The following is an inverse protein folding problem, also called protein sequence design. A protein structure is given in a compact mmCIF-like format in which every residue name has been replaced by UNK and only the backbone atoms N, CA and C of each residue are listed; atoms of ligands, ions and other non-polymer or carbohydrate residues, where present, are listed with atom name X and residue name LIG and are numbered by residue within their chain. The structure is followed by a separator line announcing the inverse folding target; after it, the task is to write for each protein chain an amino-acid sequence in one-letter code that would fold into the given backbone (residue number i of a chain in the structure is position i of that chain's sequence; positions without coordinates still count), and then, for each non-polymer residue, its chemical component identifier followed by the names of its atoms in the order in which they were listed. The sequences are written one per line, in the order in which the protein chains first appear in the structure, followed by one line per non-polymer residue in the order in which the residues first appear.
data_IF_219495638580
#
_entry.id   IF_219495638580
#
_cell.length_a   1.000
_cell.length_b   1.000
_cell.length_c   1.000
_cell.angle_alpha   90.00
_cell.angle_beta   90.00
_cell.angle_gamma   90.00
#
_symmetry.space_group_name_H-M   'P 1'
#
loop_
_entity.id
_entity.type
_entity.pdbx_description
1 polymer ?
#
# COMPACT_ATOMS: atom_id res chain seq x y z
N UNK A 1 -30.85 -12.50 -1.61
CA UNK A 1 -29.29 -12.30 -1.96
C UNK A 1 -28.85 -14.10 -2.19
N UNK A 2 -28.23 -14.11 -3.40
CA UNK A 2 -28.11 -15.68 -3.58
C UNK A 2 -26.27 -15.41 -3.63
N UNK A 3 -25.70 -15.88 -3.36
CA UNK A 3 -23.68 -15.70 -3.66
C UNK A 3 -24.50 -16.26 -5.17
N UNK A 4 -23.29 -15.30 -6.36
CA UNK A 4 -23.43 -16.17 -8.00
C UNK A 4 -22.28 -17.02 -7.99
N UNK A 5 -22.35 -18.00 -8.93
CA UNK A 5 -21.59 -18.71 -9.24
C UNK A 5 -20.61 -17.96 -10.14
N UNK A 6 -19.85 -18.32 -10.34
CA UNK A 6 -18.30 -17.74 -10.74
C UNK A 6 -18.74 -17.30 -12.62
N UNK A 7 -19.13 -18.47 -13.03
CA UNK A 7 -19.84 -18.25 -14.21
C UNK A 7 -20.85 -17.27 -14.80
N UNK A 8 -21.69 -17.09 -13.66
CA UNK A 8 -23.05 -15.76 -13.73
C UNK A 8 -22.44 -14.66 -13.86
N UNK A 9 -21.94 -14.76 -12.55
CA UNK A 9 -20.97 -13.26 -12.43
C UNK A 9 -19.93 -12.65 -13.61
N UNK A 10 -19.56 -13.35 -14.58
CA UNK A 10 -18.54 -13.56 -15.74
C UNK A 10 -20.07 -12.72 -16.49
N UNK A 11 -21.17 -14.02 -16.84
CA UNK A 11 -21.91 -13.10 -17.65
C UNK A 11 -22.72 -11.87 -17.51
N UNK A 12 -22.46 -11.76 -16.04
CA UNK A 12 -23.32 -10.10 -15.44
C UNK A 12 -22.21 -9.04 -15.89
N UNK A 13 -21.40 -9.18 -15.96
CA UNK A 13 -19.91 -8.36 -15.86
C UNK A 13 -20.02 -7.29 -17.20
N UNK A 14 -20.67 -8.21 -18.45
CA UNK A 14 -20.44 -7.66 -19.98
C UNK A 14 -21.63 -7.97 -20.20
N UNK A 15 -23.09 -8.06 -19.43
CA UNK A 15 -24.64 -8.10 -20.04
C UNK A 15 -24.77 -6.51 -20.16
N UNK A 16 -24.92 -5.92 -21.58
CA UNK A 16 -25.52 -4.41 -22.30
C UNK A 16 -26.40 -4.14 -21.28
N UNK A 17 -27.55 -5.33 -20.83
CA UNK A 17 -29.02 -4.75 -20.23
C UNK A 17 -28.49 -4.97 -18.44
N UNK A 18 -27.77 -4.88 -18.09
CA UNK A 18 -27.29 -5.37 -16.69
C UNK A 18 -26.08 -3.85 -16.06
N UNK A 19 -27.03 -3.31 -15.35
CA UNK A 19 -25.94 -2.10 -14.68
C UNK A 19 -25.63 -2.41 -13.47
N UNK A 20 -23.98 -2.73 -13.07
CA UNK A 20 -23.56 -3.27 -11.74
C UNK A 20 -23.21 -1.78 -11.19
N UNK A 21 -23.04 -1.61 -9.75
CA UNK A 21 -23.04 -0.70 -8.62
C UNK A 21 -22.30 -1.62 -7.79
N UNK A 22 -20.71 -1.51 -7.49
CA UNK A 22 -20.08 -2.91 -6.89
C UNK A 22 -19.50 -1.60 -5.89
N UNK A 23 -18.68 -2.58 -4.98
CA UNK A 23 -17.90 -2.09 -3.69
C UNK A 23 -16.59 -1.68 -4.02
N UNK A 24 -16.11 -2.63 -5.14
CA UNK A 24 -14.37 -2.64 -5.44
C UNK A 24 -14.25 -3.39 -6.70
N UNK A 25 -14.37 -2.50 -7.32
CA UNK A 25 -14.37 -3.22 -9.15
C UNK A 25 -12.72 -3.88 -9.90
N UNK A 26 -11.40 -3.42 -8.85
CA UNK A 26 -10.67 -3.83 -9.74
C UNK A 26 -10.73 -5.47 -9.99
N UNK A 27 -10.91 -6.76 -8.89
CA UNK A 27 -11.36 -7.92 -9.46
C UNK A 27 -12.12 -8.42 -9.85
N UNK A 28 -13.54 -7.57 -9.76
CA UNK A 28 -13.99 -7.74 -11.30
C UNK A 28 -14.19 -7.56 -12.47
N UNK A 29 -13.08 -6.61 -12.35
CA UNK A 29 -12.68 -5.91 -13.90
C UNK A 29 -11.69 -7.47 -14.27
N UNK A 30 -10.41 -7.43 -13.60
CA UNK A 30 -9.60 -8.81 -13.72
C UNK A 30 -10.27 -10.09 -13.89
N UNK A 31 -11.48 -10.39 -13.26
CA UNK A 31 -12.44 -11.47 -13.57
C UNK A 31 -12.72 -11.47 -15.20
N UNK A 32 -13.82 -10.62 -15.66
CA UNK A 32 -14.22 -10.17 -16.93
C UNK A 32 -13.18 -10.26 -17.93
N UNK A 33 -11.91 -9.95 -17.64
CA UNK A 33 -11.08 -9.40 -18.44
C UNK A 33 -10.06 -10.84 -18.73
N UNK A 34 -10.27 -11.77 -17.55
CA UNK A 34 -9.53 -13.05 -17.52
C UNK A 34 -10.75 -14.14 -18.57
N UNK A 35 -11.55 -13.54 -18.87
CA UNK A 35 -12.93 -14.43 -19.57
C UNK A 35 -12.98 -13.80 -20.88
N UNK A 36 -12.42 -12.87 -21.05
CA UNK A 36 -12.45 -12.45 -22.74
C UNK A 36 -13.50 -11.33 -22.65
N UNK A 37 -14.04 -10.37 -21.53
CA UNK A 37 -14.71 -9.45 -21.50
C UNK A 37 -14.28 -8.16 -20.88
N UNK A 38 -14.40 -7.25 -20.90
CA UNK A 38 -14.22 -5.89 -19.96
C UNK A 38 -14.85 -5.09 -18.92
N UNK A 39 -15.88 -6.15 -18.22
CA UNK A 39 -16.33 -5.62 -16.98
C UNK A 39 -17.58 -4.20 -17.55
N UNK A 40 -17.69 -4.27 -18.62
CA UNK A 40 -18.72 -3.21 -19.26
C UNK A 40 -20.14 -2.50 -18.85
N UNK A 41 -20.52 -3.56 -17.62
CA UNK A 41 -21.75 -3.61 -17.44
C UNK A 41 -21.51 -2.77 -15.99
N UNK A 42 -20.15 -2.51 -15.30
CA UNK A 42 -19.79 -1.75 -14.24
C UNK A 42 -19.92 -0.55 -14.14
N UNK A 43 -21.01 0.27 -13.48
CA UNK A 43 -20.95 1.46 -14.11
C UNK A 43 -20.70 2.75 -12.30
N UNK A 44 -20.10 1.94 -11.43
CA UNK A 44 -20.07 2.47 -10.05
C UNK A 44 -18.97 2.14 -9.24
N UNK A 45 -18.07 2.39 -8.53
CA UNK A 45 -17.17 1.57 -7.67
C UNK A 45 -17.26 2.33 -6.14
N UNK A 46 -18.09 1.98 -5.07
CA UNK A 46 -18.22 2.62 -3.21
C UNK A 46 -16.81 3.08 -2.98
N UNK A 47 -16.02 1.89 -3.39
CA UNK A 47 -14.11 1.82 -2.65
C UNK A 47 -13.88 2.78 -3.65
N UNK A 48 -13.89 3.58 -4.45
CA UNK A 48 -12.97 4.41 -5.30
C UNK A 48 -13.84 6.09 -5.05
N UNK A 49 -14.96 5.99 -4.51
CA UNK A 49 -15.84 7.15 -4.47
C UNK A 49 -15.28 7.41 -2.68
N UNK A 50 -15.41 6.52 -1.57
CA UNK A 50 -15.05 6.39 -0.82
C UNK A 50 -13.68 6.99 -0.27
N UNK A 51 -12.54 6.26 -1.63
CA UNK A 51 -11.33 7.28 -1.44
C UNK A 51 -11.10 8.77 -1.81
N UNK A 52 -12.06 8.97 -2.78
CA UNK A 52 -12.46 10.75 -3.21
C UNK A 52 -12.60 11.35 -2.44
N UNK A 53 -14.18 10.93 -1.34
CA UNK A 53 -14.14 11.89 -0.13
C UNK A 53 -13.61 12.27 1.05
N UNK A 54 -12.75 10.66 0.73
CA UNK A 54 -11.60 10.95 2.38
C UNK A 54 -10.45 10.17 2.04
N UNK A 55 -9.39 10.98 1.18
CA UNK A 55 -8.12 10.39 1.23
C UNK A 55 -6.78 10.46 1.95
N UNK A 56 -7.34 10.56 3.11
CA UNK A 56 -6.44 10.41 4.35
C UNK A 56 -7.23 8.97 5.29
N UNK A 57 -8.14 8.48 5.13
CA UNK A 57 -8.60 7.17 5.50
C UNK A 57 -7.35 6.25 5.31
N UNK A 58 -7.09 5.42 6.04
CA UNK A 58 -6.29 4.48 5.95
C UNK A 58 -6.63 2.91 5.48
N UNK A 59 -8.26 2.47 5.30
CA UNK A 59 -8.93 1.74 4.95
C UNK A 59 -10.16 2.32 4.71
N UNK A 60 -10.81 1.60 3.38
CA UNK A 60 -12.19 1.85 3.17
C UNK A 60 -12.79 0.16 2.72
N UNK A 61 -13.34 0.09 3.81
CA UNK A 61 -14.58 -0.90 4.23
C UNK A 61 -15.89 -0.75 4.10
N UNK A 62 -16.73 -1.56 3.79
CA UNK A 62 -18.21 -1.81 3.94
C UNK A 62 -18.98 -1.68 4.99
N UNK A 63 -18.17 -2.42 6.46
CA UNK A 63 -18.48 -2.19 7.76
C UNK A 63 -18.43 -1.23 8.38
N UNK A 64 -17.13 -0.20 8.13
CA UNK A 64 -17.09 1.20 8.58
C UNK A 64 -17.98 2.52 8.16
N UNK A 65 -18.26 1.93 6.51
CA UNK A 65 -19.16 3.46 6.32
C UNK A 65 -20.41 3.22 5.71
N UNK A 66 -20.88 1.97 5.88
CA UNK A 66 -22.69 2.08 6.17
C UNK A 66 -23.22 2.49 7.34
N UNK A 67 -22.38 2.32 8.99
CA UNK A 67 -22.11 3.15 9.92
C UNK A 67 -22.32 4.34 9.80
N UNK A 68 -21.10 5.24 9.45
CA UNK A 68 -21.00 6.57 9.59
C UNK A 68 -21.82 7.07 8.42
N UNK A 69 -22.28 6.71 7.08
CA UNK A 69 -22.86 7.17 6.48
C UNK A 69 -24.62 6.78 7.08
N UNK A 70 -25.41 6.01 7.94
CA UNK A 70 -25.96 5.94 8.55
C UNK A 70 -26.97 5.30 7.73
N UNK A 71 -26.19 4.42 6.41
CA UNK A 71 -27.05 3.83 5.55
C UNK A 71 -28.09 3.29 6.11
N UNK A 72 -29.30 3.28 5.42
CA UNK A 72 -30.46 2.52 5.65
C UNK A 72 -30.53 0.84 4.77
N UNK A 73 -31.33 0.24 5.19
CA UNK A 73 -31.14 -1.48 4.64
C UNK A 73 -32.68 -1.17 3.72
N UNK A 74 -32.35 -1.90 2.43
CA UNK A 74 -33.58 -2.21 1.93
C UNK A 74 -34.27 -2.99 1.64
N UNK A 75 -33.29 -4.33 2.31
CA UNK A 75 -33.24 -5.84 2.93
C UNK A 75 -32.57 -6.05 3.80
N UNK A 76 -32.67 -7.48 4.37
CA UNK A 76 -31.45 -7.51 5.30
C UNK A 76 -31.20 -9.43 4.93
N UNK A 77 -30.13 -9.72 5.23
CA UNK A 77 -29.81 -10.75 4.92
C UNK A 77 -29.01 -11.63 6.01
N UNK A 78 -28.79 -12.82 6.46
CA UNK A 78 -27.87 -12.90 7.47
C UNK A 78 -26.37 -13.37 6.87
N UNK A 79 -26.56 -14.17 6.19
CA UNK A 79 -25.28 -14.09 5.42
C UNK A 79 -24.11 -12.75 5.40
N UNK A 80 -24.86 -11.84 4.98
CA UNK A 80 -24.30 -11.01 4.13
C UNK A 80 -25.11 -9.06 4.97
N UNK A 81 -24.96 -9.12 6.00
CA UNK A 81 -25.55 -8.05 6.64
C UNK A 81 -25.68 -6.83 5.72
N UNK A 82 -24.59 -6.33 5.45
CA UNK A 82 -24.54 -5.22 4.93
C UNK A 82 -24.50 -4.90 3.82
N UNK A 83 -24.79 -6.15 2.72
CA UNK A 83 -25.68 -6.09 1.09
C UNK A 83 -26.88 -5.18 0.86
N UNK A 84 -27.89 -5.23 1.71
CA UNK A 84 -28.69 -4.65 1.81
C UNK A 84 -28.94 -3.00 2.16
N UNK A 85 -27.55 -2.42 2.46
CA UNK A 85 -27.31 -0.73 2.69
C UNK A 85 -26.51 -0.75 1.84
N UNK A 86 -25.99 -1.05 0.62
CA UNK A 86 -24.98 -0.67 -0.35
C UNK A 86 -25.79 0.35 -0.97
N UNK A 87 -27.09 0.33 -1.42
CA UNK A 87 -27.47 0.95 -2.31
C UNK A 87 -28.05 2.43 -1.59
N UNK A 88 -28.19 2.35 -0.49
CA UNK A 88 -28.34 3.77 0.41
C UNK A 88 -26.67 4.46 0.38
N UNK A 89 -25.75 3.64 1.01
CA UNK A 89 -24.60 4.18 0.90
C UNK A 89 -24.30 4.27 -0.50
N UNK A 90 -24.38 4.09 -1.68
CA UNK A 90 -23.97 4.11 -2.97
C UNK A 90 -24.31 5.93 -3.12
N UNK A 91 -26.22 5.78 -2.74
CA UNK A 91 -26.44 7.50 -3.31
C UNK A 91 -26.61 8.03 -2.28
N UNK A 92 -25.88 8.28 -1.10
CA UNK A 92 -25.02 8.82 -0.68
C UNK A 92 -23.75 9.63 -0.58
N UNK A 93 -23.15 8.33 -1.00
CA UNK A 93 -22.38 9.03 -1.90
C UNK A 93 -21.70 9.43 -3.09
N UNK A 94 -22.55 9.40 -3.80
CA UNK A 94 -22.65 10.05 -4.95
C UNK A 94 -23.34 11.58 -4.73
N UNK A 95 -24.56 11.48 -3.96
CA UNK A 95 -25.03 12.66 -3.60
C UNK A 95 -23.70 13.73 -2.30
N UNK A 96 -22.94 13.08 -2.06
CA UNK A 96 -21.60 14.35 -1.62
C UNK A 96 -20.84 14.05 -2.87
N UNK A 97 -20.62 13.49 -3.72
CA UNK A 97 -19.15 13.89 -4.70
C UNK A 97 -19.85 15.21 -5.63
N UNK A 98 -20.68 14.83 -5.82
CA UNK A 98 -21.89 15.49 -6.52
C UNK A 98 -22.12 17.71 -5.77
N UNK A 99 -22.24 17.42 -4.34
CA UNK A 99 -22.47 18.60 -3.31
C UNK A 99 -20.72 18.87 -3.76
N UNK A 100 -19.43 18.26 -3.55
CA UNK A 100 -18.45 18.58 -3.48
C UNK A 100 -17.44 19.03 -4.78
N UNK A 101 -18.63 19.18 -5.82
CA UNK A 101 -18.05 19.29 -7.42
C UNK A 101 -17.18 18.19 -7.88
N UNK A 102 -17.27 17.14 -7.49
CA UNK A 102 -16.01 16.04 -7.78
C UNK A 102 -17.04 15.18 -9.25
N UNK A 103 -17.55 15.60 -9.50
CA UNK A 103 -18.62 14.54 -10.45
C UNK A 103 -17.70 14.36 -11.79
N UNK A 104 -16.86 15.40 -12.06
CA UNK A 104 -16.12 15.05 -13.35
C UNK A 104 -14.70 14.31 -13.05
N UNK A 105 -14.09 14.69 -11.85
CA UNK A 105 -12.92 13.67 -11.26
C UNK A 105 -13.16 12.29 -11.35
N UNK A 106 -14.39 11.73 -10.37
CA UNK A 106 -14.91 10.78 -10.56
C UNK A 106 -15.19 9.85 -12.16
N UNK A 107 -15.82 10.52 -12.37
CA UNK A 107 -16.91 9.50 -13.96
C UNK A 107 -15.68 9.65 -14.55
N UNK A 108 -14.60 10.72 -14.85
CA UNK A 108 -13.64 10.83 -16.10
C UNK A 108 -12.04 10.56 -15.75
N UNK A 109 -11.99 10.51 -14.26
CA UNK A 109 -10.71 9.91 -14.34
C UNK A 109 -10.93 8.50 -13.85
N UNK A 110 -11.38 8.90 -12.31
CA UNK A 110 -10.59 7.90 -11.36
C UNK A 110 -11.31 6.25 -11.79
N UNK A 111 -12.67 6.42 -12.24
CA UNK A 111 -13.72 5.26 -12.13
C UNK A 111 -12.62 4.89 -13.38
N UNK A 112 -12.66 5.36 -14.87
CA UNK A 112 -11.90 4.65 -16.31
C UNK A 112 -10.63 3.93 -15.87
N UNK A 113 -10.07 5.09 -14.37
CA UNK A 113 -8.76 4.79 -14.21
C UNK A 113 -8.52 3.13 -13.92
N UNK A 114 -9.62 2.67 -13.22
CA UNK A 114 -9.82 1.97 -11.99
C UNK A 114 -9.31 0.44 -13.51
N UNK A 115 -10.12 0.43 -14.24
CA UNK A 115 -10.36 -1.06 -15.44
C UNK A 115 -9.15 -0.71 -15.89
N UNK A 116 -8.20 0.40 -16.28
CA UNK A 116 -7.02 0.26 -17.08
C UNK A 116 -5.61 -0.41 -16.57
N UNK A 117 -5.85 0.30 -14.67
CA UNK A 117 -5.05 -0.39 -13.27
C UNK A 117 -5.50 -1.52 -13.35
N UNK A 118 -6.60 -2.46 -13.73
CA UNK A 118 -6.86 -3.88 -13.95
C UNK A 118 -5.92 -4.68 -14.93
N UNK A 119 -6.45 -4.20 -16.11
CA UNK A 119 -6.07 -4.24 -17.14
C UNK A 119 -4.36 -4.52 -17.14
N UNK A 120 -3.67 -3.39 -16.45
CA UNK A 120 -2.43 -3.34 -16.18
C UNK A 120 -1.98 -4.59 -15.30
N UNK A 121 -3.03 -4.68 -14.25
CA UNK A 121 -2.25 -5.75 -13.04
C UNK A 121 -2.56 -7.35 -14.09
N UNK A 122 -3.09 -7.43 -14.23
CA UNK A 122 -3.19 -8.76 -15.19
C UNK A 122 -2.03 -8.92 -16.28
N UNK A 123 -1.82 -8.23 -17.13
CA UNK A 123 -0.87 -8.24 -17.98
C UNK A 123 0.73 -8.14 -17.55
N UNK A 124 0.91 -7.65 -16.12
CA UNK A 124 2.17 -7.47 -15.42
C UNK A 124 3.09 -6.76 -16.59
N UNK A 125 4.19 -7.06 -15.90
CA UNK A 125 5.55 -6.53 -16.56
C UNK A 125 6.80 -8.06 -16.03
N UNK A 126 7.31 -8.34 -17.03
CA UNK A 126 8.19 -9.16 -16.87
C UNK A 126 9.68 -8.72 -16.68
N UNK A 127 9.93 -10.20 -15.45
CA UNK A 127 10.88 -9.40 -14.02
C UNK A 127 11.72 -10.54 -14.17
N UNK A 128 13.24 -10.30 -14.61
CA UNK A 128 14.05 -11.09 -14.26
C UNK A 128 14.48 -11.69 -12.55
N UNK A 129 13.76 -12.59 -12.79
CA UNK A 129 13.96 -13.14 -11.20
C UNK A 129 15.06 -13.96 -10.96
N UNK A 130 15.90 -14.14 -11.43
CA UNK A 130 17.12 -14.79 -11.12
C UNK A 130 18.59 -13.54 -11.19
N UNK A 131 17.96 -12.82 -11.91
CA UNK A 131 18.96 -11.06 -11.68
C UNK A 131 18.43 -10.61 -10.02
N UNK A 132 17.62 -10.55 -9.90
CA UNK A 132 16.78 -10.35 -8.46
C UNK A 132 17.46 -10.68 -7.80
N UNK A 133 17.37 -12.20 -7.58
CA UNK A 133 18.07 -13.46 -6.32
C UNK A 133 18.95 -13.08 -6.16
N UNK A 134 20.41 -13.16 -7.38
CA UNK A 134 21.60 -12.63 -7.72
C UNK A 134 21.72 -11.40 -6.85
N UNK A 135 21.05 -10.32 -7.00
CA UNK A 135 21.43 -9.42 -6.70
C UNK A 135 20.84 -9.45 -4.86
N UNK A 136 20.21 -9.74 -4.91
CA UNK A 136 20.06 -10.08 -2.84
C UNK A 136 21.38 -10.80 -2.63
N UNK A 137 21.65 -12.25 -3.17
CA UNK A 137 22.91 -12.14 -2.61
C UNK A 137 23.62 -11.81 -2.51
N UNK A 138 24.28 -10.79 -3.13
CA UNK A 138 25.37 -9.45 -3.38
C UNK A 138 25.09 -8.75 -2.14
N UNK A 139 23.91 -8.38 -2.21
CA UNK A 139 23.21 -7.22 -1.02
C UNK A 139 23.56 -7.45 0.35
N UNK A 140 23.20 -9.35 0.89
CA UNK A 140 23.39 -9.67 1.78
C UNK A 140 24.62 -9.78 2.39
N UNK A 141 25.96 -10.28 1.66
CA UNK A 141 26.70 -10.36 1.85
C UNK A 141 27.70 -8.74 2.06
N UNK A 142 27.24 -8.11 1.43
CA UNK A 142 27.58 -6.55 1.69
C UNK A 142 27.23 -5.81 3.21
N UNK A 143 25.83 -6.15 3.39
CA UNK A 143 25.27 -6.27 4.63
C UNK A 143 26.04 -6.67 5.44
N UNK A 144 26.53 -8.15 5.90
CA UNK A 144 27.21 -8.67 7.02
C UNK A 144 28.54 -7.98 7.23
N UNK A 145 29.06 -7.50 5.79
CA UNK A 145 30.91 -7.11 6.15
C UNK A 145 30.39 -5.24 6.36
N UNK A 146 29.46 -4.54 5.89
CA UNK A 146 29.00 -3.54 7.10
C UNK A 146 28.81 -3.45 8.26
N UNK A 147 28.07 -4.55 8.91
CA UNK A 147 27.37 -5.12 9.90
C UNK A 147 28.66 -5.46 10.98
N UNK A 148 29.39 -6.03 10.30
CA UNK A 148 30.39 -6.33 10.96
C UNK A 148 31.90 -5.19 11.66
N UNK A 149 31.81 -3.91 10.65
CA UNK A 149 32.69 -3.39 10.87
C UNK A 149 31.97 -2.16 12.28
N UNK A 150 31.06 -2.08 11.79
CA UNK A 150 30.20 -1.24 12.92
C UNK A 150 29.69 -2.07 14.01
N UNK A 151 30.22 -3.60 14.12
CA UNK A 151 30.12 -4.02 15.55
C UNK A 151 31.60 -4.23 16.34
N UNK A 152 32.52 -3.75 15.31
CA UNK A 152 34.03 -3.81 15.64
C UNK A 152 33.81 -2.44 15.87
N UNK A 153 33.78 -1.38 15.71
CA UNK A 153 33.38 0.21 15.99
C UNK A 153 33.12 0.48 17.21
N UNK A 154 32.14 -0.18 17.19
CA UNK A 154 31.51 -0.36 18.63
C UNK A 154 31.81 -0.99 19.84
N UNK A 155 32.22 -2.37 19.57
CA UNK A 155 32.65 -3.14 20.68
C UNK A 155 31.34 -4.25 20.96
N UNK A 156 30.49 -4.13 19.68
CA UNK A 156 29.49 -4.87 20.82
C UNK A 156 28.81 -5.56 19.36
N UNK A 157 28.27 -7.04 19.33
CA UNK A 157 28.21 -7.79 18.20
C UNK A 157 26.24 -7.77 18.67
N UNK A 158 26.14 -7.14 19.37
CA UNK A 158 24.36 -6.93 20.02
C UNK A 158 23.51 -5.77 19.68
N UNK A 159 24.81 -4.80 18.90
CA UNK A 159 24.38 -3.26 18.63
C UNK A 159 23.51 -3.65 17.92
N UNK A 160 22.47 -2.94 17.06
CA UNK A 160 21.61 -2.94 16.07
C UNK A 160 21.30 -1.63 15.29
N UNK A 161 22.09 -1.57 14.01
CA UNK A 161 22.20 -0.20 13.67
C UNK A 161 20.91 0.48 13.28
N UNK A 162 19.56 -0.07 13.22
CA UNK A 162 18.42 0.23 12.70
C UNK A 162 17.39 0.37 14.24
N UNK A 163 18.11 0.38 15.52
CA UNK A 163 17.52 1.15 16.22
C UNK A 163 17.86 2.49 16.58
N UNK A 164 16.90 3.35 16.15
CA UNK A 164 17.39 4.59 16.53
C UNK A 164 17.76 5.04 18.25
N UNK A 165 17.47 4.47 18.99
CA UNK A 165 17.56 4.56 20.39
C UNK A 165 19.49 4.25 20.69
N UNK A 166 19.64 2.88 20.53
CA UNK A 166 20.81 2.87 20.40
C UNK A 166 22.32 3.44 19.94
N UNK A 167 21.29 3.56 18.56
CA UNK A 167 22.65 4.27 17.58
C UNK A 167 22.59 5.65 18.52
N UNK A 168 21.30 6.28 18.79
CA UNK A 168 21.46 7.84 19.41
C UNK A 168 22.66 7.56 20.97
N UNK A 169 22.68 6.81 21.59
CA UNK A 169 22.86 6.67 22.80
C UNK A 169 24.48 6.29 22.48
N UNK A 170 25.05 5.46 21.58
CA UNK A 170 26.14 5.13 20.84
C UNK A 170 27.25 6.70 20.15
N UNK A 171 25.89 7.15 19.38
CA UNK A 171 26.52 8.67 18.65
C UNK A 171 26.62 9.92 19.92
N UNK A 172 26.38 9.82 20.04
CA UNK A 172 25.94 11.26 20.94
C UNK A 172 26.18 11.06 22.77
N UNK A 173 25.77 9.75 22.98
CA UNK A 173 26.33 9.96 24.81
C UNK A 173 27.80 9.00 24.79
N UNK A 174 28.37 8.01 23.93
CA UNK A 174 29.07 7.53 24.05
C UNK A 174 30.23 8.51 23.51
N UNK A 175 29.84 8.59 22.54
CA UNK A 175 31.26 8.98 21.43
C UNK A 175 31.11 10.78 21.01
N UNK A 176 30.41 11.08 22.30
CA UNK A 176 30.07 12.56 22.42
C UNK A 176 29.80 13.64 20.71
N UNK A 177 29.85 13.22 19.85
CA UNK A 177 29.50 13.56 18.89
C UNK A 177 28.33 15.24 18.62
N UNK A 178 27.97 15.99 17.58
CA UNK A 178 27.39 16.97 17.73
C UNK A 178 25.96 16.52 17.60
N UNK A 179 25.13 16.18 18.53
CA UNK A 179 23.98 16.31 18.16
C UNK A 179 23.08 17.38 17.68
N UNK A 180 21.87 17.45 17.06
CA UNK A 180 20.96 17.66 16.21
C UNK A 180 19.93 18.04 17.27
N UNK A 181 18.49 17.61 16.70
CA UNK A 181 17.29 17.41 17.44
C UNK A 181 17.16 16.61 18.48
N UNK A 182 17.04 16.95 19.61
CA UNK A 182 16.40 15.45 20.61
C UNK A 182 14.79 15.52 20.65
N UNK A 183 14.33 14.31 20.16
CA UNK A 183 13.02 14.07 20.25
C UNK A 183 12.23 13.35 21.26
N UNK A 184 10.64 13.13 21.64
CA UNK A 184 10.56 12.24 22.80
C UNK A 184 11.18 10.90 23.01
N UNK A 185 11.98 10.45 21.78
CA UNK A 185 12.11 8.85 21.97
C UNK A 185 13.63 8.82 22.01
N UNK A 186 14.48 9.93 21.94
CA UNK A 186 15.39 10.33 22.25
C UNK A 186 16.02 11.05 21.31
N UNK A 187 17.47 11.21 21.27
CA UNK A 187 18.48 11.76 20.09
C UNK A 187 18.10 11.51 18.74
N UNK A 188 17.46 12.47 17.35
CA UNK A 188 17.11 12.16 16.14
C UNK A 188 18.74 11.11 15.45
N UNK A 189 18.32 10.57 14.92
CA UNK A 189 19.10 9.51 13.95
C UNK A 189 18.31 9.34 12.42
N UNK A 190 17.82 10.22 12.09
CA UNK A 190 17.35 10.69 10.40
C UNK A 190 18.24 10.92 9.92
N UNK A 191 18.28 10.56 8.56
CA UNK A 191 18.84 10.35 7.39
C UNK A 191 19.83 12.13 7.34
N UNK A 192 18.85 13.30 7.56
CA UNK A 192 19.55 14.32 7.52
C UNK A 192 20.67 14.52 8.44
N UNK A 193 20.28 14.04 10.17
CA UNK A 193 21.20 14.31 11.02
C UNK A 193 22.28 13.01 10.87
N UNK A 194 22.30 12.18 10.26
CA UNK A 194 23.83 11.49 9.86
C UNK A 194 24.44 11.40 8.66
N UNK A 195 23.57 12.13 7.94
CA UNK A 195 24.31 12.70 6.78
C UNK A 195 25.56 13.86 7.13
N UNK A 196 25.07 15.42 7.77
CA UNK A 196 25.90 15.80 8.72
C UNK A 196 26.79 15.42 9.59
N UNK A 197 26.88 14.12 9.51
CA UNK A 197 28.20 13.33 10.81
C UNK A 197 29.05 13.00 9.48
N UNK A 198 28.46 12.50 8.47
CA UNK A 198 29.31 11.81 7.47
C UNK A 198 30.87 11.28 7.19
N UNK A 199 31.38 12.69 7.91
CA UNK A 199 32.79 12.50 8.33
C UNK A 199 33.23 11.38 9.21
N UNK A 200 32.08 11.18 10.06
CA UNK A 200 32.60 9.86 11.58
C UNK A 200 32.53 8.48 10.64
N UNK A 201 33.66 7.44 10.75
CA UNK A 201 33.21 6.15 9.78
C UNK A 201 31.97 5.59 10.05
N UNK A 202 31.80 5.11 11.78
CA UNK A 202 30.40 4.81 12.10
C UNK A 202 29.31 5.34 11.40
N UNK A 203 29.42 6.40 11.41
CA UNK A 203 27.90 6.71 10.81
C UNK A 203 27.99 6.96 9.12
N UNK A 204 29.18 6.94 8.22
CA UNK A 204 28.79 6.28 7.23
C UNK A 204 28.92 4.72 6.76
N UNK A 205 29.10 4.42 7.52
CA UNK A 205 28.98 3.04 7.89
C UNK A 205 27.58 2.34 7.92
N UNK A 206 26.79 3.33 9.34
CA UNK A 206 25.21 3.30 9.39
C UNK A 206 24.49 3.42 8.12
N UNK A 207 24.71 4.74 7.66
CA UNK A 207 24.00 5.21 5.89
C UNK A 207 24.19 4.34 5.42
N UNK A 208 25.36 3.46 4.90
CA UNK A 208 25.74 2.30 4.15
C UNK A 208 24.90 1.41 4.58
N UNK A 209 25.05 0.88 5.53
CA UNK A 209 24.25 -0.08 5.99
C UNK A 209 22.60 -0.07 5.78
N UNK A 210 21.80 0.95 6.12
CA UNK A 210 20.69 1.65 6.21
C UNK A 210 20.47 1.38 4.55
N UNK A 211 20.96 1.87 3.44
CA UNK A 211 20.89 2.08 2.67
C UNK A 211 20.79 0.58 1.53
N UNK A 212 21.56 -0.08 2.33
CA UNK A 212 22.07 -2.16 1.83
C UNK A 212 20.40 -2.46 2.15
N UNK A 213 20.02 -2.05 3.70
CA UNK A 213 18.86 -2.84 4.07
C UNK A 213 17.57 -3.11 3.66
N UNK A 214 17.61 -0.95 2.95
CA UNK A 214 16.22 -1.26 2.82
C UNK A 214 16.59 -1.24 0.75
N UNK A 215 17.64 -1.56 0.55
CA UNK A 215 17.75 -1.74 -1.04
C UNK A 215 17.15 -3.20 -1.07
N UNK A 216 18.10 -4.29 -0.02
CA UNK A 216 17.41 -5.83 -0.18
C UNK A 216 16.06 -6.13 0.55
N UNK A 217 15.74 -5.34 1.19
CA UNK A 217 14.19 -5.73 2.48
C UNK A 217 12.89 -5.29 1.09
N UNK A 218 12.74 -4.00 0.23
CA UNK A 218 12.28 -3.50 -0.18
C UNK A 218 12.37 -3.73 -1.61
N UNK A 219 13.30 -3.50 -2.25
CA UNK A 219 13.35 -3.93 -4.09
C UNK A 219 13.54 -5.72 -4.33
N UNK A 220 14.32 -6.68 -3.38
CA UNK A 220 14.55 -8.02 -3.48
C UNK A 220 13.53 -8.40 -3.04
N UNK A 221 13.08 -8.46 -1.58
CA UNK A 221 12.28 -9.49 -1.30
C UNK A 221 11.43 -8.89 -0.99
N UNK A 222 10.69 -7.45 -1.26
CA UNK A 222 9.62 -7.27 -1.64
C UNK A 222 9.07 -7.29 -3.03
N UNK A 223 9.85 -7.27 -4.29
CA UNK A 223 9.72 -7.63 -5.48
C UNK A 223 9.16 -9.37 -5.63
N UNK A 224 9.99 -10.06 -4.61
CA UNK A 224 10.40 -11.45 -5.17
C UNK A 224 8.97 -12.10 -4.52
N UNK A 225 8.24 -11.32 -3.78
CA UNK A 225 7.10 -11.75 -2.96
C UNK A 225 5.60 -11.38 -3.93
N UNK A 226 6.06 -10.79 -4.77
CA UNK A 226 4.90 -10.50 -6.05
C UNK A 226 4.80 -10.95 -7.35
N UNK A 227 6.06 -11.69 -7.34
CA UNK A 227 6.03 -12.78 -8.82
C UNK A 227 5.66 -13.80 -9.11
#
# INVERSE_FOLDING_TARGET
VYPLEDADLVRLLDNANVTLEVFNSAPLYAKAMAAGGWGSSIRWDGKLAAYLLDASASKYQVGELVPSYKAAAAFTCADYPDAGRLADLFAKMKAEITACGEDALYNDIEFPLAQVLADMTRIGVLVDRDGIEQFGVRMRTELEQVLARIHMETGSTSFNPNSPKQLGEMLFDTMGLPHGKKTQRGWSTDAETLESLREYPLVEDVLQYRAYQKLNSTYVEGLLKVI
#
